data_IF_743414305412
#
_entry.id   IF_743414305412
#
_cell.length_a   1.000
_cell.length_b   1.000
_cell.length_c   1.000
_cell.angle_alpha   90.00
_cell.angle_beta   90.00
_cell.angle_gamma   90.00
#
_symmetry.space_group_name_H-M   'P 1'
#
loop_
_entity.id
_entity.type
_entity.pdbx_description
1 polymer ?
#
# COMPACT_ATOMS: atom_id res chain seq x y z
N UNK A 1 -20.23 2.36 -5.11
CA UNK A 1 -19.91 2.32 -5.47
C UNK A 1 -19.14 2.70 -6.15
N UNK A 2 -18.84 2.49 -6.05
CA UNK A 2 -18.47 3.22 -6.31
C UNK A 2 -18.04 3.37 -7.81
N UNK A 3 -17.13 3.60 -8.35
CA UNK A 3 -17.85 3.66 -9.07
C UNK A 3 -16.35 3.92 -10.17
N UNK A 4 -16.30 4.01 -10.39
CA UNK A 4 -15.62 4.40 -10.84
C UNK A 4 -15.00 4.61 -12.08
N UNK A 5 -14.38 4.85 -11.88
CA UNK A 5 -14.03 5.41 -12.83
C UNK A 5 -13.53 5.35 -13.60
N UNK A 6 -13.57 5.37 -14.56
CA UNK A 6 -12.85 5.29 -15.30
C UNK A 6 -12.21 5.42 -15.55
N UNK A 7 -11.84 5.97 -16.21
CA UNK A 7 -11.55 6.23 -16.90
C UNK A 7 -11.21 6.24 -18.25
N UNK A 8 -11.15 6.31 -18.67
CA UNK A 8 -10.16 5.97 -19.69
C UNK A 8 -9.76 5.90 -20.33
N UNK A 9 -9.43 5.72 -20.55
CA UNK A 9 -8.97 5.90 -21.45
C UNK A 9 -7.96 6.25 -22.13
N UNK A 10 -7.47 5.86 -22.51
CA UNK A 10 -7.08 5.93 -22.88
C UNK A 10 -6.59 5.83 -23.76
N UNK A 11 -6.29 5.79 -23.80
CA UNK A 11 -6.16 5.67 -24.12
C UNK A 11 -5.06 4.99 -25.48
N UNK A 12 -5.00 4.71 -24.90
CA UNK A 12 -4.86 4.46 -25.81
C UNK A 12 -3.77 4.48 -26.88
N UNK A 13 -3.36 5.13 -26.59
CA UNK A 13 -2.77 5.07 -27.75
C UNK A 13 -1.33 4.75 -27.74
N UNK A 14 -1.40 4.52 -27.61
CA UNK A 14 -0.44 3.94 -27.30
C UNK A 14 0.50 4.08 -27.83
N UNK A 15 0.26 4.14 -27.90
CA UNK A 15 1.44 4.16 -28.64
C UNK A 15 3.18 3.96 -28.45
N UNK A 16 3.77 4.78 -29.21
CA UNK A 16 4.74 4.86 -28.45
C UNK A 16 5.38 5.57 -27.91
N UNK A 17 5.01 5.98 -26.94
CA UNK A 17 5.69 7.12 -25.84
C UNK A 17 5.39 6.03 -24.54
N UNK A 18 6.74 6.54 -23.81
CA UNK A 18 6.13 6.03 -22.42
C UNK A 18 4.95 5.82 -21.72
N UNK A 19 4.48 4.75 -21.34
CA UNK A 19 3.14 4.87 -20.78
C UNK A 19 3.59 4.30 -19.67
N UNK A 20 2.19 4.33 -18.65
CA UNK A 20 2.29 4.09 -16.79
C UNK A 20 0.65 3.83 -17.60
N UNK A 21 0.39 2.10 -16.75
CA UNK A 21 -1.11 2.41 -16.34
C UNK A 21 -0.94 1.36 -15.32
N UNK A 22 -1.85 1.09 -14.23
CA UNK A 22 -2.62 1.15 -13.19
C UNK A 22 -3.32 -0.34 -13.60
N UNK A 23 -3.12 -1.70 -13.64
CA UNK A 23 -4.10 -3.04 -13.72
C UNK A 23 -4.69 -2.94 -12.85
N UNK A 24 -4.71 -2.91 -11.41
CA UNK A 24 -5.38 -3.01 -10.36
C UNK A 24 -4.56 -2.61 -8.91
N UNK A 25 -5.54 -3.07 -7.79
CA UNK A 25 -5.34 -2.01 -6.94
C UNK A 25 -5.73 -3.07 -5.96
N UNK A 26 -5.06 -3.85 -4.81
CA UNK A 26 -6.06 -4.47 -4.20
C UNK A 26 -5.05 -4.49 -2.46
N UNK A 27 -5.97 -5.04 -1.35
CA UNK A 27 -5.64 -5.24 -0.25
C UNK A 27 -5.05 -6.67 -0.38
N UNK A 28 -3.70 -6.60 0.05
CA UNK A 28 -3.09 -8.16 0.49
C UNK A 28 -3.48 -8.87 1.80
N UNK A 29 -2.97 -8.07 2.79
CA UNK A 29 -3.49 -8.43 4.05
C UNK A 29 -3.82 -7.03 5.06
N UNK A 30 -4.68 -7.28 6.57
CA UNK A 30 -4.37 -6.37 6.96
C UNK A 30 -4.72 -7.04 8.44
N UNK A 31 -4.15 -7.10 9.78
CA UNK A 31 -4.31 -7.24 10.60
C UNK A 31 -4.58 -6.53 11.65
N UNK A 32 -5.60 -6.44 12.85
CA UNK A 32 -5.25 -5.78 13.80
C UNK A 32 -5.39 -6.16 15.47
N UNK A 33 -4.13 -5.98 16.16
CA UNK A 33 -4.35 -6.28 17.45
C UNK A 33 -4.48 -5.26 18.56
N UNK A 34 -5.31 -5.94 19.50
CA UNK A 34 -5.02 -5.57 20.39
C UNK A 34 -4.75 -6.21 22.01
N UNK A 35 -3.70 -6.43 22.33
CA UNK A 35 -2.84 -7.01 22.76
C UNK A 35 -3.64 -6.72 24.74
N UNK A 36 -3.86 -5.63 24.84
CA UNK A 36 -4.21 -5.46 26.09
C UNK A 36 -5.48 -4.79 26.60
N UNK A 37 -6.28 -4.85 25.41
CA UNK A 37 -7.66 -4.68 25.41
C UNK A 37 -8.14 -5.53 26.91
N UNK A 38 -9.17 -5.69 27.77
CA UNK A 38 -9.81 -4.22 27.67
C UNK A 38 -9.24 -3.16 28.22
N UNK A 39 -8.59 -3.42 29.67
CA UNK A 39 -8.34 -2.35 30.79
C UNK A 39 -7.27 -1.25 30.13
N UNK A 40 -6.10 -1.82 29.02
CA UNK A 40 -5.95 -0.11 28.39
C UNK A 40 -6.86 0.19 27.60
N UNK A 41 -7.97 0.63 27.64
CA UNK A 41 -9.25 1.35 26.69
C UNK A 41 -9.64 2.20 28.03
N UNK A 42 -9.55 2.05 29.61
CA UNK A 42 -9.92 2.45 30.89
C UNK A 42 -8.52 3.39 30.73
N UNK A 43 -7.69 3.26 30.25
CA UNK A 43 -6.51 4.37 30.88
C UNK A 43 -6.70 5.78 29.66
N UNK A 44 -6.65 6.62 31.03
CA UNK A 44 -6.61 8.24 30.42
C UNK A 44 -5.28 8.77 30.35
N UNK A 45 -4.66 8.61 28.97
CA UNK A 45 -3.96 9.15 29.00
C UNK A 45 -3.46 9.39 27.20
N UNK A 46 -2.71 10.29 26.69
CA UNK A 46 -2.54 10.31 25.55
C UNK A 46 -2.06 9.70 25.01
N UNK A 47 -2.02 8.85 23.33
CA UNK A 47 -1.34 7.54 22.85
C UNK A 47 -0.25 8.23 22.40
N UNK A 48 0.55 7.27 22.07
CA UNK A 48 2.19 8.01 21.64
C UNK A 48 1.69 7.03 20.14
N UNK A 49 1.88 7.69 18.94
CA UNK A 49 1.94 6.65 17.54
C UNK A 49 2.65 7.09 16.79
N UNK A 50 3.75 5.62 16.71
CA UNK A 50 5.00 5.18 15.84
C UNK A 50 4.30 4.67 14.31
N UNK A 51 4.15 5.51 13.36
CA UNK A 51 4.12 4.88 11.70
C UNK A 51 5.34 4.37 10.94
N UNK A 52 5.41 3.14 10.57
CA UNK A 52 6.25 2.54 9.68
C UNK A 52 5.82 2.08 8.60
N UNK A 53 6.78 2.67 7.24
CA UNK A 53 6.61 2.50 5.71
C UNK A 53 7.43 2.13 5.16
N UNK A 54 6.95 1.05 4.32
CA UNK A 54 8.09 0.27 3.32
C UNK A 54 7.36 -0.17 2.39
N UNK A 55 8.13 -0.18 1.41
CA UNK A 55 7.75 -0.35 -0.57
C UNK A 55 8.59 -1.19 -0.73
N UNK A 56 7.85 -1.95 -1.61
CA UNK A 56 8.82 -3.76 -2.05
C UNK A 56 8.31 -3.16 -3.40
N UNK A 57 8.77 -4.14 -4.99
CA UNK A 57 8.47 -3.87 -5.93
C UNK A 57 9.09 -5.22 -6.41
N UNK A 58 7.75 -5.85 -7.39
CA UNK A 58 8.17 -7.21 -7.69
C UNK A 58 7.71 -7.71 -9.12
N UNK A 59 9.25 -7.65 -10.35
CA UNK A 59 8.38 -8.19 -10.83
C UNK A 59 7.67 -9.54 -11.77
N UNK A 60 6.65 -9.28 -12.77
CA UNK A 60 5.56 -10.29 -12.60
C UNK A 60 6.09 -10.81 -14.17
N UNK A 61 6.34 -10.15 -14.79
CA UNK A 61 6.21 -10.11 -16.77
C UNK A 61 6.92 -9.28 -17.06
N UNK A 62 6.96 -8.94 -18.67
CA UNK A 62 7.82 -7.69 -19.15
C UNK A 62 6.53 -6.64 -18.82
N UNK A 63 7.48 -5.83 -18.48
CA UNK A 63 6.83 -4.32 -17.83
C UNK A 63 5.63 -4.39 -16.86
N UNK A 64 5.39 -5.54 -16.23
CA UNK A 64 4.30 -5.88 -14.98
C UNK A 64 5.36 -5.72 -14.14
N UNK A 65 4.52 -5.09 -12.85
CA UNK A 65 5.02 -4.96 -11.64
C UNK A 65 4.06 -5.27 -10.40
N UNK A 66 4.44 -5.56 -9.23
CA UNK A 66 4.04 -5.64 -7.95
C UNK A 66 4.60 -4.72 -7.51
N UNK A 67 3.41 -3.38 -7.02
CA UNK A 67 4.11 -2.50 -5.37
C UNK A 67 3.33 -2.86 -4.90
N UNK A 68 4.06 -3.02 -2.97
CA UNK A 68 3.46 -3.27 -2.71
C UNK A 68 3.84 -2.26 -1.35
N UNK A 69 3.00 -1.89 -0.77
CA UNK A 69 2.94 -0.58 0.64
C UNK A 69 2.74 -1.46 1.66
N UNK A 70 3.57 -1.67 2.73
CA UNK A 70 3.29 -2.29 3.88
C UNK A 70 3.31 -1.16 4.63
N UNK A 71 2.36 -1.11 5.89
CA UNK A 71 2.46 0.22 6.58
C UNK A 71 2.17 -0.66 8.01
N UNK A 72 2.79 0.08 9.04
CA UNK A 72 2.86 -0.68 10.71
C UNK A 72 2.10 0.40 11.59
N UNK A 73 1.41 0.56 12.06
CA UNK A 73 1.14 1.36 12.63
C UNK A 73 0.91 1.32 14.23
N UNK A 74 1.09 1.37 15.30
CA UNK A 74 1.92 1.43 16.54
C UNK A 74 0.94 2.29 17.55
N UNK A 75 0.54 1.87 18.34
CA UNK A 75 -0.26 3.28 19.45
C UNK A 75 -0.14 2.60 20.60
N UNK A 76 0.65 3.17 21.25
CA UNK A 76 0.80 3.02 22.74
C UNK A 76 0.77 3.88 24.11
N UNK A 77 -0.02 3.74 25.03
CA UNK A 77 -0.30 4.25 26.19
C UNK A 77 0.37 4.05 27.11
N UNK A 78 1.76 4.85 27.74
CA UNK A 78 1.88 4.33 28.77
C UNK A 78 3.08 3.10 28.45
N UNK A 79 3.79 3.41 27.83
CA UNK A 79 4.35 2.26 26.93
C UNK A 79 3.93 0.92 27.02
N UNK A 80 2.75 0.40 27.02
CA UNK A 80 1.92 -0.63 26.61
C UNK A 80 1.27 -0.30 24.99
N UNK A 81 1.08 -1.62 24.29
CA UNK A 81 0.39 -0.94 23.29
C UNK A 81 -1.37 -1.11 22.99
N UNK A 82 -1.18 -0.11 22.82
CA UNK A 82 -3.22 0.28 22.25
C UNK A 82 -3.66 -0.83 21.32
N UNK A 83 -2.97 -0.62 20.82
CA UNK A 83 -3.25 -1.30 18.99
C UNK A 83 -2.03 -1.33 18.28
N UNK A 84 -2.00 -2.42 17.39
CA UNK A 84 -1.37 -2.45 16.36
C UNK A 84 -2.05 -2.62 14.81
N UNK A 85 -1.51 -2.23 13.91
CA UNK A 85 -2.47 -2.15 12.75
C UNK A 85 -1.35 -2.41 11.49
N UNK A 86 -1.32 -3.43 11.29
CA UNK A 86 -0.59 -3.94 9.50
C UNK A 86 -1.33 -3.91 8.26
N UNK A 87 -0.68 -2.92 7.75
CA UNK A 87 -1.68 -2.95 6.30
C UNK A 87 -0.84 -3.24 5.22
N UNK A 88 -0.85 -4.22 4.02
CA UNK A 88 -0.24 -4.48 3.07
C UNK A 88 -1.36 -4.44 1.81
N UNK A 89 -0.95 -2.93 1.36
CA UNK A 89 -1.49 -2.73 0.26
C UNK A 89 -1.00 -2.34 -1.28
N UNK A 90 -1.51 -3.12 -2.24
CA UNK A 90 -0.71 -3.59 -3.71
C UNK A 90 -1.73 -2.91 -4.72
N UNK A 91 -0.51 -3.18 -5.95
CA UNK A 91 -0.81 -2.82 -7.00
C UNK A 91 0.17 -3.29 -8.16
N UNK A 92 -0.81 -3.44 -9.04
CA UNK A 92 -0.22 -3.85 -10.42
C UNK A 92 0.00 -3.13 -11.73
N UNK A 93 1.11 -2.47 -11.68
CA UNK A 93 1.56 -1.77 -12.61
C UNK A 93 2.06 -1.90 -13.91
N UNK A 94 1.84 -1.18 -14.95
CA UNK A 94 2.34 -1.67 -16.80
C UNK A 94 3.18 -0.71 -16.82
N UNK A 95 4.49 -0.51 -17.83
CA UNK A 95 4.92 0.22 -18.17
C UNK A 95 5.47 -0.29 -19.31
N UNK A 96 5.13 0.56 -20.54
CA UNK A 96 5.56 0.39 -22.04
C UNK A 96 6.62 1.33 -22.21
N UNK A 97 7.41 0.85 -23.39
CA UNK A 97 7.93 2.08 -23.91
C UNK A 97 9.49 2.42 -22.92
N UNK A 98 9.57 1.89 -22.01
CA UNK A 98 10.17 2.34 -20.85
C UNK A 98 11.58 1.56 -20.61
N UNK A 99 12.48 2.08 -20.82
CA UNK A 99 13.91 1.07 -20.68
C UNK A 99 13.71 0.55 -19.46
N UNK A 100 14.30 -1.17 -19.44
CA UNK A 100 14.66 -1.15 -17.50
C UNK A 100 15.33 -0.93 -16.82
N UNK A 101 16.05 -0.37 -17.24
CA UNK A 101 16.82 0.55 -16.28
C UNK A 101 16.38 1.58 -15.61
N UNK A 102 14.95 2.32 -15.72
CA UNK A 102 14.41 3.14 -15.47
C UNK A 102 13.42 3.01 -14.54
N UNK A 103 13.23 1.73 -14.91
CA UNK A 103 11.96 0.72 -13.88
C UNK A 103 12.59 0.44 -12.23
N UNK A 104 13.93 0.54 -12.65
CA UNK A 104 14.29 -0.25 -11.19
C UNK A 104 14.15 0.76 -10.51
N UNK A 105 14.01 0.39 -9.12
CA UNK A 105 14.31 1.84 -8.04
C UNK A 105 15.60 1.91 -7.41
#
# INVERSE_FOLDING_TARGET
MTEQTSTPQADAEQSKEPGFRIQRIYLKDLSLEQPNAPQILLVVAEPQVEVEVDISVTPLSDGVFEVALSSTVTAKVESKVLFLVEAKQAGIFEFSNIPPEQIDP
#
